data_IF_881759281846
#
_entry.id   IF_881759281846
#
_cell.length_a   1.000
_cell.length_b   1.000
_cell.length_c   1.000
_cell.angle_alpha   90.00
_cell.angle_beta   90.00
_cell.angle_gamma   90.00
#
_symmetry.space_group_name_H-M   'P 1'
#
loop_
_entity.id
_entity.type
_entity.pdbx_description
1 polymer ?
#
# COMPACT_ATOMS: atom_id res chain seq x y z
N UNK A 1 -7.17 -19.56 7.27
CA UNK A 1 -6.02 -18.38 6.73
C UNK A 1 -5.60 -18.78 5.65
N UNK A 2 -5.74 -19.32 5.17
CA UNK A 2 -5.29 -19.79 3.28
C UNK A 2 -6.26 -18.55 2.17
N UNK A 3 -7.70 -18.16 2.73
CA UNK A 3 -8.67 -17.69 1.91
C UNK A 3 -7.94 -16.17 2.35
N UNK A 4 -7.44 -15.34 3.18
CA UNK A 4 -6.65 -14.10 3.83
C UNK A 4 -5.82 -13.97 2.76
N UNK A 5 -4.91 -14.92 2.53
CA UNK A 5 -3.52 -14.96 1.57
C UNK A 5 -4.12 -14.81 0.29
N UNK A 6 -5.03 -15.68 -0.19
CA UNK A 6 -5.68 -15.63 -1.48
C UNK A 6 -6.47 -14.56 -2.23
N UNK A 7 -7.59 -14.73 -0.86
CA UNK A 7 -8.34 -13.39 -1.62
C UNK A 7 -7.67 -11.98 -1.21
N UNK A 8 -6.82 -11.84 -0.79
CA UNK A 8 -6.15 -11.03 -0.35
C UNK A 8 -7.03 -9.44 0.81
N UNK A 9 -8.07 -10.58 1.30
CA UNK A 9 -9.16 -9.73 1.94
C UNK A 9 -8.98 -10.05 3.58
N UNK A 10 -8.78 -8.62 3.99
CA UNK A 10 -8.72 -8.78 5.87
C UNK A 10 -10.09 -9.16 6.26
N UNK A 11 -9.87 -10.21 7.47
CA UNK A 11 -10.66 -10.52 8.42
C UNK A 11 -11.33 -9.75 9.60
N UNK A 12 -11.83 -9.50 10.49
CA UNK A 12 -12.24 -8.42 11.53
C UNK A 12 -12.71 -9.98 12.10
N UNK A 13 -11.66 -9.85 13.24
CA UNK A 13 -12.26 -10.75 14.56
C UNK A 13 -13.33 -10.02 15.54
N UNK A 14 -13.89 -10.46 16.15
CA UNK A 14 -14.52 -10.18 17.08
C UNK A 14 -14.56 -11.24 17.89
N UNK A 15 -15.20 -10.60 19.73
CA UNK A 15 -14.80 -11.40 20.82
C UNK A 15 -15.57 -10.99 21.84
N UNK A 16 -16.38 -12.18 22.17
CA UNK A 16 -17.50 -11.46 23.44
C UNK A 16 -16.16 -10.29 24.70
N UNK A 17 -16.35 -9.44 25.02
CA UNK A 17 -15.62 -8.76 25.96
C UNK A 17 -13.97 -8.69 25.60
N UNK A 18 -13.64 -8.54 24.53
CA UNK A 18 -12.46 -8.44 23.74
C UNK A 18 -12.37 -7.06 22.62
N UNK A 19 -11.35 -6.65 22.01
CA UNK A 19 -11.41 -5.39 21.61
C UNK A 19 -11.21 -6.27 19.92
N UNK A 20 -12.09 -5.70 18.95
CA UNK A 20 -11.55 -6.05 17.54
C UNK A 20 -10.30 -6.41 16.95
N UNK A 21 -10.27 -7.31 16.30
CA UNK A 21 -8.24 -7.48 15.67
C UNK A 21 -9.34 -7.37 14.03
N UNK A 22 -8.18 -7.19 13.45
CA UNK A 22 -7.91 -7.44 12.05
C UNK A 22 -6.84 -8.26 11.47
N UNK A 23 -7.23 -9.57 11.02
CA UNK A 23 -6.33 -10.55 10.47
C UNK A 23 -6.26 -10.02 8.61
N UNK A 24 -5.00 -10.13 8.58
CA UNK A 24 -4.56 -9.98 7.01
C UNK A 24 -3.41 -10.58 7.07
N UNK A 25 -3.15 -10.62 5.28
CA UNK A 25 -1.50 -11.66 5.17
C UNK A 25 -0.24 -11.05 5.25
N UNK A 26 0.63 -11.29 5.48
CA UNK A 26 1.73 -10.38 6.25
C UNK A 26 1.84 -9.86 4.73
N UNK A 27 2.09 -10.28 3.56
CA UNK A 27 1.90 -9.16 2.43
C UNK A 27 1.38 -8.31 2.12
N UNK A 28 0.07 -8.12 2.30
CA UNK A 28 -0.81 -6.96 2.47
C UNK A 28 -0.52 -6.35 3.52
N UNK A 29 0.13 -6.28 4.69
CA UNK A 29 0.54 -5.55 6.37
C UNK A 29 1.66 -4.93 5.68
N UNK A 30 2.61 -5.15 4.76
CA UNK A 30 3.74 -4.45 4.22
C UNK A 30 3.42 -3.90 3.33
N UNK A 31 2.51 -4.13 2.43
CA UNK A 31 1.98 -3.12 1.31
C UNK A 31 1.39 -2.09 2.14
N UNK A 32 0.48 -2.50 2.89
CA UNK A 32 0.17 -1.24 3.49
C UNK A 32 0.79 -0.07 4.80
N UNK A 33 1.80 -0.79 5.18
CA UNK A 33 2.97 0.30 6.02
C UNK A 33 3.79 0.35 5.19
N UNK A 34 3.89 0.41 4.08
CA UNK A 34 5.30 0.84 3.04
C UNK A 34 4.15 1.93 2.10
N UNK A 35 2.96 1.96 1.78
CA UNK A 35 1.68 3.15 0.92
C UNK A 35 1.66 3.83 2.31
N UNK A 36 1.63 4.08 3.50
CA UNK A 36 1.70 4.65 4.64
C UNK A 36 2.85 5.25 5.08
N UNK A 37 4.12 4.87 5.10
CA UNK A 37 5.57 5.16 5.06
C UNK A 37 5.65 6.77 4.21
N UNK A 38 5.42 5.94 2.61
CA UNK A 38 5.66 6.70 1.54
C UNK A 38 4.59 7.93 1.47
N UNK A 39 3.62 7.79 1.97
CA UNK A 39 2.56 8.90 1.95
C UNK A 39 2.65 9.84 3.27
N UNK A 40 3.32 9.57 4.49
CA UNK A 40 3.50 10.11 5.42
C UNK A 40 3.96 11.51 5.59
N UNK A 41 4.82 11.57 4.94
CA UNK A 41 4.94 13.15 4.72
C UNK A 41 4.40 14.00 3.50
N UNK A 42 3.61 14.97 3.77
CA UNK A 42 2.43 15.52 2.84
C UNK A 42 3.05 16.63 1.50
N UNK A 43 4.82 16.81 1.67
CA UNK A 43 5.53 16.63 0.13
C UNK A 43 5.84 15.66 -0.53
N UNK A 44 6.04 14.50 0.22
CA UNK A 44 6.22 13.42 -0.36
C UNK A 44 5.29 12.87 -1.36
N UNK A 45 3.93 12.93 -0.87
CA UNK A 45 2.49 12.39 -0.86
C UNK A 45 2.45 12.73 -2.17
N UNK A 46 2.86 14.61 -2.35
CA UNK A 46 2.61 15.45 -3.55
C UNK A 46 3.23 14.88 -4.37
N UNK A 47 4.40 15.06 -4.25
CA UNK A 47 5.70 14.57 -5.15
C UNK A 47 4.50 13.26 -6.13
N UNK A 48 4.47 12.26 -5.32
CA UNK A 48 4.21 10.70 -5.56
C UNK A 48 3.09 10.86 -6.50
N UNK A 49 2.01 11.88 -6.08
CA UNK A 49 1.28 11.90 -7.00
C UNK A 49 1.33 12.92 -8.46
N UNK A 50 2.18 13.46 -8.22
CA UNK A 50 2.33 14.18 -9.26
C UNK A 50 3.16 13.67 -10.54
N UNK A 51 4.20 12.75 -10.08
CA UNK A 51 4.99 11.58 -10.92
C UNK A 51 3.90 10.58 -11.85
N UNK A 52 2.88 10.60 -11.09
CA UNK A 52 1.94 9.10 -11.45
C UNK A 52 1.02 10.16 -12.12
N UNK A 53 0.60 11.22 -12.04
CA UNK A 53 -0.31 11.83 -12.75
C UNK A 53 0.48 12.40 -14.07
N UNK A 54 2.03 12.78 -14.09
CA UNK A 54 2.73 13.14 -15.34
C UNK A 54 2.71 11.51 -16.55
N UNK A 55 3.23 10.78 -15.55
CA UNK A 55 3.26 9.31 -16.44
C UNK A 55 2.38 8.88 -17.15
N UNK A 56 0.51 8.46 -16.17
CA UNK A 56 -0.54 8.89 -16.93
C UNK A 56 -0.94 9.84 -18.27
N UNK A 57 -0.15 10.70 -18.02
CA UNK A 57 -0.19 11.89 -19.05
C UNK A 57 0.67 11.52 -20.25
N UNK A 58 1.91 10.45 -20.19
CA UNK A 58 2.69 10.10 -20.96
C UNK A 58 3.80 11.51 -20.87
N UNK A 59 4.01 11.80 -19.85
CA UNK A 59 4.85 12.33 -19.52
C UNK A 59 6.38 12.08 -19.64
N UNK A 60 5.92 10.95 -19.34
CA UNK A 60 7.59 10.16 -19.03
C UNK A 60 8.88 9.91 -20.18
N UNK A 61 10.20 10.11 -19.54
CA UNK A 61 11.00 9.97 -20.11
C UNK A 61 12.06 8.87 -20.02
N UNK A 62 11.77 7.56 -21.15
CA UNK A 62 12.59 6.69 -20.86
C UNK A 62 14.38 6.77 -20.80
N UNK A 63 14.65 6.41 -19.82
CA UNK A 63 16.16 6.10 -19.47
C UNK A 63 16.72 5.13 -19.24
N UNK A 64 18.09 4.71 -19.51
CA UNK A 64 19.12 3.72 -19.35
C UNK A 64 19.45 3.90 -18.00
N UNK A 65 19.93 2.93 -17.01
CA UNK A 65 20.54 2.62 -16.09
C UNK A 65 21.57 3.33 -16.36
N UNK A 66 22.42 4.33 -15.23
CA UNK A 66 23.88 4.44 -15.21
C UNK A 66 24.30 3.59 -13.89
N UNK A 67 25.21 2.90 -14.27
CA UNK A 67 26.35 2.10 -13.30
C UNK A 67 26.96 3.21 -12.62
#
# INVERSE_FOLDING_TARGET
MERVCDDRTPVVITRRNAKPVVMMSLDDYHQFDETAYLLRSPENARRIREAIAELAAGGGTERTLVE
#
